data_IF_760874358829
#
_entry.id   IF_760874358829
#
_cell.length_a   1.000
_cell.length_b   1.000
_cell.length_c   1.000
_cell.angle_alpha   90.00
_cell.angle_beta   90.00
_cell.angle_gamma   90.00
#
_symmetry.space_group_name_H-M   'P 1'
#
loop_
_entity.id
_entity.type
_entity.pdbx_description
1 polymer ?
#
# COMPACT_ATOMS: atom_id res chain seq x y z
N UNK A 1 5.96 -12.15 -14.06
CA UNK A 1 7.30 -12.00 -13.43
C UNK A 1 7.64 -10.86 -11.75
N UNK A 2 8.32 -10.83 -11.23
CA UNK A 2 8.92 -10.59 -10.10
C UNK A 2 10.22 -10.46 -9.70
N UNK A 3 10.61 -9.50 -9.89
CA UNK A 3 12.26 -9.04 -9.42
C UNK A 3 12.67 -9.87 -7.92
N UNK A 4 11.64 -10.04 -6.91
CA UNK A 4 12.28 -10.67 -5.94
C UNK A 4 12.39 -11.98 -5.77
N UNK A 5 12.89 -12.31 -4.75
CA UNK A 5 12.95 -14.10 -4.78
C UNK A 5 12.04 -14.97 -4.58
N UNK A 6 10.98 -14.39 -3.96
CA UNK A 6 9.59 -14.50 -3.55
C UNK A 6 8.56 -13.50 -3.83
N UNK A 7 7.35 -14.32 -4.43
CA UNK A 7 5.87 -13.29 -4.81
C UNK A 7 5.52 -12.49 -3.52
N UNK A 8 5.09 -11.84 -3.35
CA UNK A 8 3.63 -11.21 -2.39
C UNK A 8 4.78 -10.97 -1.12
N UNK A 9 6.07 -10.62 -1.40
CA UNK A 9 6.76 -10.31 0.12
C UNK A 9 6.12 -8.93 1.12
N UNK A 10 6.07 -7.71 0.19
CA UNK A 10 5.13 -6.40 0.31
C UNK A 10 4.17 -7.13 1.53
N UNK A 11 2.99 -7.52 0.90
CA UNK A 11 2.07 -7.99 0.88
C UNK A 11 1.63 -8.78 2.94
N UNK A 12 2.43 -9.59 2.63
CA UNK A 12 3.33 -10.57 3.91
C UNK A 12 3.82 -9.66 5.49
N UNK A 13 4.07 -8.16 4.97
CA UNK A 13 4.76 -7.32 5.98
C UNK A 13 3.14 -6.77 6.07
N UNK A 14 2.44 -6.61 5.41
CA UNK A 14 0.92 -6.01 5.95
C UNK A 14 0.27 -6.51 6.65
N UNK A 15 0.81 -7.65 7.10
CA UNK A 15 -0.13 -8.52 8.20
C UNK A 15 0.79 -8.38 9.50
N UNK A 16 1.75 -7.69 10.05
CA UNK A 16 2.46 -7.68 11.46
C UNK A 16 1.60 -7.08 12.27
N UNK A 17 0.38 -6.17 12.26
CA UNK A 17 -0.13 -6.30 13.27
C UNK A 17 -2.03 -6.33 13.11
N UNK A 18 -2.11 -7.80 12.18
CA UNK A 18 -3.28 -8.14 11.58
C UNK A 18 -3.74 -7.43 10.07
N UNK A 19 -3.41 -8.15 9.28
CA UNK A 19 -3.88 -8.14 7.72
C UNK A 19 -5.70 -7.61 7.84
N UNK A 20 -5.40 -6.19 7.80
CA UNK A 20 -6.59 -5.41 7.31
C UNK A 20 -6.89 -5.79 5.77
N UNK A 21 -7.86 -6.02 5.20
CA UNK A 21 -8.34 -6.54 4.15
C UNK A 21 -9.54 -5.31 3.62
N UNK A 22 -10.23 -5.03 4.11
CA UNK A 22 -10.89 -3.67 3.66
C UNK A 22 -11.73 -3.00 5.22
N UNK A 23 -13.02 -2.32 4.59
CA UNK A 23 -13.75 -2.02 6.18
C UNK A 23 -15.04 -1.93 5.37
N UNK A 24 -16.08 -2.08 6.56
CA UNK A 24 -17.54 -2.40 6.60
C UNK A 24 -18.23 -1.63 6.33
N UNK A 25 -18.01 -0.17 6.22
CA UNK A 25 -18.99 0.96 5.76
C UNK A 25 -19.59 0.67 4.70
N UNK A 26 -20.50 1.42 4.74
CA UNK A 26 -21.66 1.61 3.44
C UNK A 26 -20.18 2.47 2.29
N UNK A 27 -21.22 1.89 1.66
CA UNK A 27 -20.37 2.65 -0.17
C UNK A 27 -20.17 3.79 -0.03
N UNK A 28 -20.78 4.80 -0.19
CA UNK A 28 -20.96 5.95 -0.01
C UNK A 28 -19.94 6.60 1.09
N UNK A 29 -19.94 6.24 2.43
CA UNK A 29 -18.91 6.74 3.25
C UNK A 29 -17.49 5.82 2.52
N UNK A 30 -17.69 4.82 1.99
CA UNK A 30 -16.19 4.12 1.55
C UNK A 30 -15.89 5.08 0.11
N UNK A 31 -16.60 4.93 -0.45
CA UNK A 31 -16.01 6.11 -1.82
C UNK A 31 -15.63 7.61 -1.48
N UNK A 32 -15.79 7.92 -0.44
CA UNK A 32 -15.76 9.08 -0.31
C UNK A 32 -14.46 9.49 0.49
N UNK A 33 -13.59 8.27 1.11
CA UNK A 33 -12.51 8.68 1.34
C UNK A 33 -11.40 8.81 0.23
N UNK A 34 -11.71 8.48 -0.76
CA UNK A 34 -11.04 9.06 -2.34
C UNK A 34 -10.70 10.61 -2.72
N UNK A 35 -11.95 11.17 -2.04
CA UNK A 35 -11.79 12.89 -1.98
C UNK A 35 -11.78 13.25 -3.94
N UNK A 36 -11.15 14.09 -4.12
CA UNK A 36 -11.37 14.24 -5.41
C UNK A 36 -11.37 13.38 -6.49
N UNK A 37 -10.87 12.61 -6.27
CA UNK A 37 -10.49 11.33 -6.89
C UNK A 37 -11.93 10.44 -6.83
N UNK A 38 -13.16 10.42 -5.90
CA UNK A 38 -14.15 9.50 -6.39
C UNK A 38 -15.09 9.24 -7.31
N UNK A 39 -14.96 10.28 -8.27
CA UNK A 39 -15.29 9.98 -9.81
C UNK A 39 -14.65 9.40 -10.20
N UNK A 40 -13.64 9.22 -10.53
CA UNK A 40 -12.62 8.25 -11.26
C UNK A 40 -12.64 6.92 -10.91
N UNK A 41 -13.17 6.74 -9.18
CA UNK A 41 -12.86 5.40 -8.19
C UNK A 41 -14.21 4.44 -8.40
N UNK A 42 -15.41 5.41 -8.27
CA UNK A 42 -16.83 5.04 -8.62
C UNK A 42 -16.85 4.01 -9.22
N UNK A 43 -16.50 3.66 -10.75
CA UNK A 43 -16.76 2.33 -11.64
C UNK A 43 -16.15 1.53 -11.36
N UNK A 44 -14.92 1.46 -11.09
CA UNK A 44 -14.12 0.30 -10.27
C UNK A 44 -14.76 0.26 -9.18
N UNK A 45 -15.25 0.92 -8.08
CA UNK A 45 -15.47 -0.03 -6.78
C UNK A 45 -17.20 -0.78 -7.16
N UNK A 46 -17.94 -0.49 -7.74
CA UNK A 46 -19.43 -1.12 -8.68
C UNK A 46 -18.94 -2.03 -9.03
N UNK A 47 -17.75 -2.05 -9.74
CA UNK A 47 -17.30 -3.52 -10.43
C UNK A 47 -16.54 -4.61 -9.34
N UNK A 48 -16.11 -4.06 -8.27
CA UNK A 48 -15.14 -4.75 -7.40
C UNK A 48 -15.56 -3.88 -5.82
N UNK A 49 -16.62 -4.23 -5.45
CA UNK A 49 -16.53 -3.54 -3.70
C UNK A 49 -15.86 -4.04 -2.94
N UNK A 50 -16.16 -3.69 -1.99
CA UNK A 50 -15.56 -4.36 -0.23
C UNK A 50 -16.49 -5.70 0.29
N UNK A 51 -17.39 -5.91 -0.17
CA UNK A 51 -17.94 -7.23 0.04
C UNK A 51 -17.96 -8.23 -0.88
N UNK A 52 -17.66 -7.38 -2.28
CA UNK A 52 -17.07 -8.64 -3.85
C UNK A 52 -15.36 -8.97 -3.10
N UNK A 53 -14.37 -8.19 -2.66
CA UNK A 53 -13.43 -8.69 -1.83
C UNK A 53 -13.78 -9.46 -1.17
N UNK A 54 -14.94 -9.30 -0.20
CA UNK A 54 -14.64 -10.51 1.08
C UNK A 54 -15.39 -11.55 0.22
N UNK A 55 -16.31 -11.90 -0.50
CA UNK A 55 -16.65 -12.99 -0.82
C UNK A 55 -15.69 -13.50 -1.95
N UNK A 56 -14.58 -12.81 -2.42
CA UNK A 56 -13.51 -13.61 -3.39
C UNK A 56 -12.81 -14.35 -2.37
N UNK A 57 -12.25 -13.82 -0.92
CA UNK A 57 -11.47 -14.28 0.11
C UNK A 57 -12.03 -15.53 0.10
N UNK A 58 -13.54 -15.58 0.79
CA UNK A 58 -14.21 -16.70 1.10
C UNK A 58 -14.17 -17.79 -0.01
N UNK A 59 -14.08 -17.37 -1.08
CA UNK A 59 -14.38 -18.40 -2.08
C UNK A 59 -12.40 -19.34 -2.13
N UNK A 60 -11.33 -18.71 -1.42
CA UNK A 60 -10.51 -19.10 -0.98
C UNK A 60 -9.98 -19.80 0.09
N UNK A 61 -11.11 -20.14 0.73
CA UNK A 61 -11.42 -20.77 1.70
C UNK A 61 -10.75 -20.18 3.21
N UNK A 62 -11.00 -18.44 3.25
CA UNK A 62 -10.50 -17.38 4.25
C UNK A 62 -11.42 -17.18 4.65
N UNK A 63 -11.48 -17.31 6.20
CA UNK A 63 -13.12 -16.69 6.70
C UNK A 63 -12.46 -15.38 7.42
N UNK A 64 -13.66 -14.63 7.34
CA UNK A 64 -13.14 -13.05 7.81
C UNK A 64 -14.12 -13.06 8.76
N UNK A 65 -13.56 -11.74 9.90
CA UNK A 65 -14.57 -10.92 10.65
C UNK A 65 -14.37 -9.66 10.63
N UNK A 66 -15.37 -8.81 11.57
CA UNK A 66 -15.53 -6.93 11.09
C UNK A 66 -15.19 -6.66 12.57
N UNK A 67 -13.68 -6.14 13.09
CA UNK A 67 -13.45 -5.55 13.80
C UNK A 67 -13.86 -4.39 14.60
N UNK A 68 -13.79 -4.28 15.93
CA UNK A 68 -14.44 -2.92 16.59
C UNK A 68 -14.57 -1.60 15.77
N UNK A 69 -13.38 -1.59 14.68
CA UNK A 69 -12.93 -0.48 14.30
C UNK A 69 -13.49 0.14 13.13
N UNK A 70 -14.76 -1.29 12.81
CA UNK A 70 -15.18 -1.46 10.75
C UNK A 70 -14.36 -2.13 10.02
N UNK A 71 -12.91 -2.43 10.66
CA UNK A 71 -11.87 -3.03 9.73
C UNK A 71 -12.49 -4.47 9.86
N UNK A 72 -12.00 -5.29 8.53
CA UNK A 72 -12.06 -6.40 8.45
C UNK A 72 -11.25 -7.11 8.13
N UNK A 73 -10.82 -8.18 8.87
CA UNK A 73 -9.59 -8.95 9.03
C UNK A 73 -10.03 -10.27 9.02
N UNK A 74 -9.00 -11.65 8.42
CA UNK A 74 -8.96 -12.77 8.72
C UNK A 74 -8.95 -13.15 9.94
N UNK A 75 -9.94 -14.21 9.71
CA UNK A 75 -10.40 -14.64 11.39
C UNK A 75 -8.26 -15.09 11.96
N UNK A 76 -7.82 -15.63 11.54
CA UNK A 76 -6.11 -16.03 12.44
C UNK A 76 -5.21 -14.34 12.03
N UNK A 77 -5.81 -13.51 11.71
CA UNK A 77 -5.20 -12.10 11.61
C UNK A 77 -4.22 -12.23 10.97
N UNK A 78 -3.72 -13.11 9.88
CA UNK A 78 -2.61 -13.51 9.21
C UNK A 78 -2.80 -13.18 7.76
N UNK A 79 -1.58 -13.05 7.00
CA UNK A 79 -1.50 -12.59 5.94
C UNK A 79 -0.97 -13.86 4.69
N UNK A 80 -0.19 -14.59 5.50
CA UNK A 80 0.30 -15.88 4.99
C UNK A 80 -0.58 -17.12 4.70
N UNK A 81 -1.60 -17.32 5.16
CA UNK A 81 -2.57 -18.54 4.42
C UNK A 81 -3.20 -17.64 3.57
N UNK A 82 -3.88 -16.56 3.42
CA UNK A 82 -4.33 -15.76 2.42
C UNK A 82 -3.23 -15.81 0.93
N UNK A 83 -2.16 -15.49 1.23
CA UNK A 83 -1.45 -15.02 0.04
C UNK A 83 -1.12 -17.03 -0.46
N UNK A 84 -1.18 -18.22 0.26
CA UNK A 84 -1.03 -19.34 -0.09
C UNK A 84 -1.92 -19.73 -0.69
N UNK A 85 -3.45 -19.10 -0.22
CA UNK A 85 -4.34 -20.17 -1.04
C UNK A 85 -4.68 -19.28 -2.27
N UNK A 86 -4.03 -18.10 -2.14
CA UNK A 86 -4.53 -17.37 -3.94
C UNK A 86 -3.18 -17.98 -4.77
N UNK A 87 -1.83 -17.78 -4.12
CA UNK A 87 -1.18 -18.61 -4.91
C UNK A 87 -1.49 -20.29 -5.50
N UNK A 88 -1.69 -20.50 -4.83
CA UNK A 88 -2.47 -22.22 -5.18
C UNK A 88 -3.44 -22.24 -6.69
N UNK A 89 -4.76 -20.57 -6.28
CA UNK A 89 -5.53 -20.94 -7.14
C UNK A 89 -5.39 -20.35 -8.55
N UNK A 90 -3.66 -19.49 -8.57
CA UNK A 90 -3.17 -19.12 -9.76
C UNK A 90 -2.40 -20.17 -10.41
N UNK A 91 -1.87 -21.03 -9.73
CA UNK A 91 -1.29 -22.01 -10.29
C UNK A 91 -1.80 -22.87 -10.89
N UNK A 92 -3.34 -23.50 -10.54
CA UNK A 92 -4.20 -24.31 -10.71
C UNK A 92 -4.73 -23.40 -11.90
N UNK A 93 -5.03 -22.30 -12.11
CA UNK A 93 -5.82 -21.48 -13.19
C UNK A 93 -4.54 -21.50 -14.33
N UNK A 94 -3.49 -22.14 -14.19
CA UNK A 94 -2.39 -22.47 -15.40
C UNK A 94 -1.08 -20.58 -15.25
N UNK A 95 -1.16 -19.94 -14.32
CA UNK A 95 -0.15 -18.71 -14.08
C UNK A 95 1.01 -19.45 -13.64
N UNK A 96 1.60 -18.79 -14.67
CA UNK A 96 3.15 -19.31 -14.43
C UNK A 96 4.10 -17.91 -13.78
N UNK A 97 4.21 -18.00 -12.74
CA UNK A 97 5.32 -17.33 -11.51
C UNK A 97 6.65 -17.15 -11.80
N UNK A 98 7.22 -16.25 -12.61
CA UNK A 98 8.64 -16.34 -12.66
C UNK A 98 9.68 -15.28 -11.65
N UNK A 99 10.20 -15.77 -10.38
CA UNK A 99 10.77 -14.55 -9.67
C UNK A 99 12.24 -14.46 -9.64
N UNK A 100 12.87 -13.51 -9.17
CA UNK A 100 13.77 -12.80 -9.66
C UNK A 100 14.43 -12.41 -10.89
N UNK A 101 12.88 -11.79 -11.56
CA UNK A 101 13.03 -11.46 -12.97
C UNK A 101 12.64 -10.14 -12.97
N UNK A 102 13.66 -9.38 -12.88
CA UNK A 102 13.42 -7.48 -12.57
C UNK A 102 13.20 -7.33 -14.27
N UNK A 103 12.09 -6.33 -14.14
CA UNK A 103 11.75 -5.64 -15.97
C UNK A 103 12.84 -4.37 -15.99
N UNK A 104 13.40 -4.33 -16.92
CA UNK A 104 14.27 -3.14 -17.41
C UNK A 104 13.89 -1.87 -18.83
N UNK A 105 12.43 -2.07 -18.81
CA UNK A 105 12.23 -1.58 -19.95
C UNK A 105 11.92 -1.97 -21.18
N UNK A 106 11.67 -1.58 -22.24
CA UNK A 106 11.78 -2.16 -23.28
C UNK A 106 13.18 -1.57 -24.53
N UNK A 107 13.53 -2.93 -25.32
CA UNK A 107 14.09 -2.37 -26.64
C UNK A 107 13.81 -1.56 -27.59
N UNK A 108 14.73 -1.47 -28.38
CA UNK A 108 14.02 -0.55 -29.61
C UNK A 108 12.68 -0.66 -30.26
N UNK A 109 12.61 -2.02 -30.66
CA UNK A 109 11.44 -2.95 -30.79
C UNK A 109 10.25 -3.15 -30.51
N UNK A 110 10.50 -2.50 -29.09
CA UNK A 110 9.13 -2.95 -27.87
C UNK A 110 9.12 -4.59 -27.27
N UNK A 111 10.16 -4.83 -27.60
CA UNK A 111 10.16 -6.18 -26.87
C UNK A 111 10.34 -5.71 -25.42
N UNK A 112 10.28 -6.34 -24.36
CA UNK A 112 10.49 -6.53 -22.78
C UNK A 112 11.83 -6.47 -22.19
N UNK A 113 11.96 -5.80 -22.24
CA UNK A 113 13.62 -6.52 -21.30
C UNK A 113 13.76 -7.23 -19.98
N UNK A 114 13.87 -8.23 -19.40
CA UNK A 114 13.83 -8.42 -18.28
C UNK A 114 15.17 -8.80 -17.76
N UNK A 115 16.03 -8.49 -16.68
CA UNK A 115 17.11 -9.27 -16.15
C UNK A 115 16.38 -10.31 -15.08
N UNK A 116 17.44 -11.60 -15.89
CA UNK A 116 16.83 -12.74 -14.84
C UNK A 116 18.16 -13.69 -14.53
N UNK A 117 17.88 -15.11 -13.40
CA UNK A 117 19.03 -15.17 -12.92
C UNK A 117 20.01 -16.04 -14.21
N UNK A 118 19.31 -16.84 -15.46
CA UNK A 118 19.93 -16.99 -16.35
C UNK A 118 20.41 -15.98 -17.45
N UNK A 119 20.53 -14.11 -16.70
CA UNK A 119 21.04 -13.11 -17.82
C UNK A 119 19.99 -12.51 -18.39
N UNK A 120 20.06 -11.47 -19.23
CA UNK A 120 18.83 -10.41 -19.94
C UNK A 120 18.10 -11.11 -20.99
N UNK A 121 16.76 -11.50 -20.76
CA UNK A 121 15.79 -12.25 -21.64
C UNK A 121 15.03 -11.12 -22.59
N UNK A 122 14.50 -11.06 -23.39
CA UNK A 122 13.74 -9.84 -24.43
C UNK A 122 12.96 -11.06 -24.49
N UNK A 123 11.41 -10.16 -24.41
CA UNK A 123 10.08 -11.09 -24.22
C UNK A 123 9.07 -10.33 -25.39
N UNK A 124 8.11 -11.15 -26.25
CA UNK A 124 7.40 -10.61 -26.98
C UNK A 124 5.83 -10.96 -26.71
N UNK A 125 5.37 -10.78 -25.41
CA UNK A 125 3.94 -11.10 -25.17
C UNK A 125 2.79 -10.40 -25.89
N UNK A 126 1.78 -11.15 -26.22
CA UNK A 126 0.72 -10.28 -26.41
C UNK A 126 -0.49 -9.46 -25.87
N UNK A 127 0.15 -9.45 -24.19
CA UNK A 127 -0.63 -8.20 -23.43
C UNK A 127 0.56 -7.68 -22.36
N UNK A 128 0.80 -6.95 -21.91
CA UNK A 128 1.41 -6.47 -21.37
C UNK A 128 0.52 -5.39 -19.93
N UNK A 129 0.75 -6.29 -18.40
CA UNK A 129 0.06 -5.22 -17.30
C UNK A 129 1.13 -5.36 -16.38
N UNK A 130 1.60 -3.77 -16.29
CA UNK A 130 2.53 -3.26 -15.43
C UNK A 130 2.41 -3.09 -14.18
N UNK A 131 2.14 -3.76 -13.10
CA UNK A 131 2.20 -3.89 -11.83
C UNK A 131 3.01 -3.84 -10.84
N UNK A 132 3.90 -2.91 -11.03
CA UNK A 132 5.31 -2.11 -10.27
C UNK A 132 4.84 -1.80 -9.03
N UNK A 133 4.34 -1.83 -8.42
CA UNK A 133 4.68 -1.24 -6.99
C UNK A 133 4.22 0.00 -7.35
N UNK A 134 4.68 0.74 -5.60
CA UNK A 134 4.98 2.07 -5.64
C UNK A 134 6.51 2.21 -5.11
N UNK A 135 6.71 3.38 -4.39
CA UNK A 135 8.23 3.98 -3.66
C UNK A 135 8.06 3.14 -2.28
N UNK A 136 7.78 2.63 -1.69
CA UNK A 136 7.61 2.78 -0.14
C UNK A 136 8.25 1.97 0.69
N UNK A 137 9.11 0.63 0.03
CA UNK A 137 9.31 -0.41 0.38
C UNK A 137 10.60 -1.42 -0.41
N UNK A 138 11.64 -0.28 -1.01
CA UNK A 138 12.46 -0.50 -1.65
C UNK A 138 13.47 -2.63 -1.60
N UNK A 139 13.65 -2.04 -0.45
CA UNK A 139 14.28 -3.93 0.01
C UNK A 139 13.00 -4.78 -0.09
N UNK A 140 11.99 -4.49 -0.31
CA UNK A 140 10.75 -5.66 -1.00
C UNK A 140 10.42 -5.59 -2.37
N UNK A 141 10.94 -4.70 -2.84
CA UNK A 141 10.91 -4.64 -4.43
C UNK A 141 9.75 -3.52 -4.97
N UNK A 142 9.64 -2.50 -3.77
CA UNK A 142 8.58 -1.27 -3.97
C UNK A 142 9.20 -0.04 -3.85
N UNK A 143 10.15 0.06 -5.02
CA UNK A 143 11.31 0.86 -5.24
C UNK A 143 11.24 2.06 -6.18
N UNK A 144 10.33 2.51 -6.79
CA UNK A 144 9.96 3.18 -7.64
C UNK A 144 10.48 3.58 -8.80
N UNK A 145 11.84 2.06 -9.36
CA UNK A 145 12.47 2.01 -10.35
C UNK A 145 12.13 2.32 -11.25
N UNK A 146 10.84 1.87 -11.62
CA UNK A 146 9.84 2.04 -13.08
C UNK A 146 9.70 3.39 -13.63
N UNK A 147 10.04 4.55 -12.65
CA UNK A 147 9.23 5.56 -12.97
C UNK A 147 10.12 6.19 -14.50
N UNK A 148 11.82 6.52 -14.45
CA UNK A 148 12.08 6.78 -15.09
C UNK A 148 12.09 6.08 -16.41
N UNK A 149 12.00 4.96 -16.43
CA UNK A 149 11.47 4.21 -17.57
C UNK A 149 10.33 4.53 -18.42
N UNK A 150 9.41 4.86 -17.33
CA UNK A 150 7.79 5.23 -18.15
C UNK A 150 8.29 6.53 -18.50
N UNK A 151 8.58 7.17 -17.96
CA UNK A 151 9.08 8.79 -18.30
C UNK A 151 9.91 8.52 -19.47
N UNK A 152 10.91 7.69 -19.81
CA UNK A 152 11.77 7.85 -20.89
C UNK A 152 10.88 7.67 -22.17
N UNK A 153 9.81 7.34 -22.17
CA UNK A 153 8.64 6.29 -23.52
C UNK A 153 7.31 7.58 -23.16
N UNK A 154 7.50 8.71 -22.52
CA UNK A 154 6.85 9.74 -22.65
C UNK A 154 5.76 9.62 -22.18
N UNK A 155 5.89 9.32 -21.21
CA UNK A 155 4.47 8.92 -20.25
C UNK A 155 4.58 9.85 -19.20
N UNK A 156 3.37 10.82 -18.96
CA UNK A 156 3.67 11.82 -17.79
C UNK A 156 3.58 10.81 -16.81
N UNK A 157 3.84 11.08 -15.50
CA UNK A 157 3.95 10.98 -14.40
C UNK A 157 3.63 11.77 -12.86
N UNK A 158 2.91 11.20 -12.39
CA UNK A 158 2.72 12.05 -11.24
C UNK A 158 3.58 11.84 -10.53
N UNK A 159 4.69 12.45 -9.17
CA UNK A 159 5.66 12.00 -8.16
C UNK A 159 4.70 11.37 -7.21
N UNK A 160 5.66 10.14 -6.71
CA UNK A 160 5.56 9.42 -5.78
C UNK A 160 5.51 10.44 -4.41
N UNK A 161 3.99 10.31 -3.56
CA UNK A 161 3.69 11.01 -2.28
C UNK A 161 4.15 10.15 -1.17
N UNK A 162 4.76 10.25 0.21
CA UNK A 162 4.32 9.93 1.15
C UNK A 162 2.32 9.35 1.78
N UNK A 163 2.45 8.61 1.86
CA UNK A 163 0.73 7.98 2.34
C UNK A 163 0.62 7.15 3.51
N UNK A 164 -0.07 7.11 4.33
CA UNK A 164 -0.10 6.17 5.66
C UNK A 164 1.09 6.26 6.49
N UNK A 165 2.04 7.32 6.58
CA UNK A 165 3.78 7.80 6.97
C UNK A 165 3.21 8.70 8.51
N UNK A 166 4.06 7.81 9.04
CA UNK A 166 4.15 8.85 10.41
C UNK A 166 5.10 10.13 9.45
N UNK A 167 5.12 11.05 10.65
CA UNK A 167 6.06 12.41 10.88
C UNK A 167 6.99 12.75 11.99
N UNK A 168 8.23 13.04 11.11
CA UNK A 168 9.24 13.42 12.22
C UNK A 168 8.73 14.94 12.59
N UNK A 169 9.02 15.48 14.05
CA UNK A 169 8.71 16.94 14.39
C UNK A 169 10.13 17.13 14.80
N UNK A 170 10.46 18.78 14.25
CA UNK A 170 11.63 19.78 14.84
C UNK A 170 11.34 19.94 16.28
N UNK A 171 12.76 19.70 16.82
CA UNK A 171 12.47 20.08 17.83
C UNK A 171 12.52 19.30 19.21
N UNK A 172 12.28 17.67 18.55
CA UNK A 172 11.75 16.64 19.76
C UNK A 172 12.56 16.63 20.32
N UNK A 173 12.23 16.65 22.02
CA UNK A 173 12.97 16.68 23.07
C UNK A 173 13.57 15.10 23.36
N UNK A 174 14.64 15.26 24.18
CA UNK A 174 15.76 14.08 24.15
C UNK A 174 14.78 13.23 25.34
N UNK A 175 13.50 13.91 26.05
CA UNK A 175 12.84 13.11 26.91
C UNK A 175 11.64 12.27 26.52
N UNK A 176 11.21 13.00 24.89
CA UNK A 176 10.34 12.33 24.02
C UNK A 176 10.86 11.09 23.39
N UNK A 177 11.94 11.26 23.17
CA UNK A 177 13.37 10.44 22.48
C UNK A 177 13.28 9.19 23.12
N UNK A 178 14.01 9.33 24.32
CA UNK A 178 14.30 8.58 25.51
C UNK A 178 13.36 7.49 26.33
N UNK A 179 12.56 8.08 26.57
CA UNK A 179 11.39 7.85 27.79
C UNK A 179 9.98 7.46 27.54
N UNK A 180 10.05 7.44 26.40
CA UNK A 180 8.26 8.16 25.40
C UNK A 180 8.41 7.12 23.98
N UNK A 181 9.40 6.84 23.23
CA UNK A 181 9.01 6.39 22.19
C UNK A 181 8.71 4.75 22.08
N UNK A 182 7.73 4.76 21.54
CA UNK A 182 7.13 3.81 21.53
C UNK A 182 5.49 3.61 22.32
N UNK A 183 5.82 4.77 22.86
CA UNK A 183 4.60 5.36 24.38
C UNK A 183 2.88 5.68 23.01
N UNK A 184 1.98 4.60 23.44
CA UNK A 184 0.54 5.31 22.46
C UNK A 184 0.36 6.53 23.89
N UNK A 185 -0.36 7.22 22.78
CA UNK A 185 -1.22 8.68 23.17
C UNK A 185 -2.93 8.43 22.81
N UNK A 186 -3.49 7.80 23.66
CA UNK A 186 -4.58 7.27 23.57
C UNK A 186 -5.79 8.47 23.53
N UNK A 187 -6.90 8.77 23.62
CA UNK A 187 -8.38 9.06 23.45
C UNK A 187 -7.95 10.93 23.14
N UNK A 188 -7.14 10.98 22.24
CA UNK A 188 -6.15 12.51 21.75
C UNK A 188 -6.69 12.94 20.46
N UNK A 189 -7.67 14.52 20.43
CA UNK A 189 -7.46 14.97 19.03
C UNK A 189 -6.56 15.90 18.75
N UNK A 190 -6.79 15.51 17.48
CA UNK A 190 -6.30 16.13 16.35
C UNK A 190 -6.81 17.05 15.18
N UNK A 191 -5.99 18.24 15.43
CA UNK A 191 -6.75 19.34 14.29
C UNK A 191 -5.96 19.86 13.28
N UNK A 192 -5.66 20.08 12.41
CA UNK A 192 -5.14 21.39 11.85
C UNK A 192 -5.50 22.17 11.91
N UNK A 193 -4.93 23.82 11.44
CA UNK A 193 -5.51 25.13 12.02
C UNK A 193 -7.21 25.01 10.94
N UNK A 194 -7.87 25.43 11.22
CA UNK A 194 -8.97 25.35 10.61
C UNK A 194 -10.14 25.07 10.76
N UNK A 195 -9.25 23.39 10.86
CA UNK A 195 -9.72 22.09 10.88
C UNK A 195 -10.57 21.36 11.88
N UNK A 196 -11.50 20.76 11.43
CA UNK A 196 -12.70 19.85 12.43
C UNK A 196 -11.35 18.79 13.14
N UNK A 197 -11.72 18.79 14.42
CA UNK A 197 -11.18 17.83 15.26
C UNK A 197 -11.01 16.29 15.25
N UNK A 198 -10.07 15.71 14.77
CA UNK A 198 -10.42 14.03 14.72
C UNK A 198 -10.11 13.50 16.03
N UNK A 199 -10.98 12.34 16.42
CA UNK A 199 -10.10 11.80 18.14
C UNK A 199 -9.42 10.18 17.41
N UNK A 200 -8.41 9.77 18.13
CA UNK A 200 -7.95 8.57 17.91
C UNK A 200 -7.04 8.60 18.89
N UNK A 201 -6.20 7.83 18.35
CA UNK A 201 -4.58 7.57 19.05
C UNK A 201 -3.39 7.54 17.86
N UNK A 202 -2.25 7.82 18.45
CA UNK A 202 -1.08 7.93 18.17
C UNK A 202 0.31 7.04 18.98
N UNK A 203 1.30 7.23 18.21
CA UNK A 203 2.11 6.74 18.78
C UNK A 203 3.47 8.05 18.85
N UNK A 204 4.09 7.92 19.96
CA UNK A 204 5.29 8.55 19.89
C UNK A 204 6.36 7.68 19.61
N UNK A 205 7.01 8.33 18.67
CA UNK A 205 8.62 7.51 17.78
C UNK A 205 9.96 8.27 18.55
N UNK A 206 11.04 7.76 18.18
CA UNK A 206 12.33 8.49 18.46
C UNK A 206 12.33 9.74 17.72
N UNK A 207 11.65 10.02 16.48
CA UNK A 207 11.53 11.25 16.01
C UNK A 207 10.41 12.28 15.70
N UNK A 208 9.70 11.39 16.15
CA UNK A 208 8.53 12.18 16.07
C UNK A 208 7.02 11.82 16.00
N UNK A 209 5.79 11.41 15.48
CA UNK A 209 4.73 10.48 15.86
C UNK A 209 4.20 10.24 14.14
N UNK A 210 3.30 9.01 14.77
CA UNK A 210 2.72 7.86 13.63
C UNK A 210 1.30 7.18 14.14
N UNK A 211 0.76 6.75 13.68
CA UNK A 211 -0.49 5.71 14.44
C UNK A 211 -1.42 6.06 13.40
N UNK A 212 -2.73 5.28 14.01
CA UNK A 212 -4.09 5.41 13.03
C UNK A 212 -4.51 6.88 12.57
N UNK A 213 -4.47 7.45 13.73
CA UNK A 213 -4.58 9.42 13.80
C UNK A 213 -3.95 10.20 12.49
N UNK A 214 -2.85 9.78 13.15
CA UNK A 214 -1.74 10.40 12.20
C UNK A 214 -1.66 10.03 10.61
N UNK A 215 -1.93 9.02 9.76
CA UNK A 215 -1.86 8.23 8.71
C UNK A 215 -3.70 8.84 8.16
N UNK A 216 -4.80 9.19 9.16
CA UNK A 216 -5.92 9.78 8.52
C UNK A 216 -5.17 11.36 8.04
N UNK A 217 -4.71 11.98 9.02
CA UNK A 217 -4.41 13.36 8.57
C UNK A 217 -2.78 13.45 7.39
N UNK A 218 -2.48 12.11 7.30
CA UNK A 218 -1.06 12.08 6.29
C UNK A 218 -1.38 13.13 5.01
N UNK A 219 -2.26 13.06 4.21
CA UNK A 219 -2.60 13.70 3.08
C UNK A 219 -2.39 15.28 3.49
N UNK A 220 -2.87 15.58 4.41
CA UNK A 220 -3.24 17.46 4.67
C UNK A 220 -2.32 17.65 5.38
N UNK A 221 -1.36 17.22 6.17
CA UNK A 221 -0.24 17.19 6.96
C UNK A 221 1.40 17.65 5.45
N UNK A 222 1.04 16.14 4.71
CA UNK A 222 2.35 16.52 3.67
C UNK A 222 2.01 17.50 2.63
N UNK A 223 0.49 17.85 2.24
CA UNK A 223 0.46 19.06 1.63
C UNK A 223 0.84 20.43 2.43
N UNK A 224 0.56 20.57 3.93
CA UNK A 224 1.04 21.68 4.90
C UNK A 224 2.79 21.91 4.47
N UNK A 225 3.46 20.63 4.64
CA UNK A 225 4.65 20.64 4.53
C UNK A 225 5.12 20.84 2.91
N UNK A 226 4.58 20.69 1.86
CA UNK A 226 4.96 20.71 0.78
C UNK A 226 4.83 22.11 0.06
N UNK A 227 3.98 23.11 0.86
CA UNK A 227 3.44 24.42 0.41
C UNK A 227 4.38 25.63 1.53
N UNK A 228 4.79 25.17 2.58
CA UNK A 228 5.61 26.09 3.92
C UNK A 228 6.63 25.39 3.90
N UNK A 229 7.64 24.14 3.88
CA UNK A 229 8.48 23.52 3.79
C UNK A 229 8.55 23.16 5.20
N UNK A 230 7.81 22.59 5.74
CA UNK A 230 8.15 22.26 7.07
C UNK A 230 6.62 22.14 7.62
#
# INVERSE_FOLDING_TARGET
>A
YDGMPSVGRKFLLAGVGGMNITHSEAYPAFLSRYAERAPQMAPLLRAFDADALCRWIHELGIETFVGSSGRVFPTDMKAAPLLRAWLKRLRESGVVIHTRHRWLGWQADGQLRIDSPEGEKQLKPDAVLLALGGGSWARLGSDGTWMPLLAGRGVELAPLQPSNCGFDVAGWSEVLRSKFAGAPLKNIAIALEHGTPRLGECVITASGIEGSLIYAWSAPIREAINQQGE
#
